data_IF_455439900383
#
_entry.id   IF_455439900383
#
_cell.length_a   1.000
_cell.length_b   1.000
_cell.length_c   1.000
_cell.angle_alpha   90.00
_cell.angle_beta   90.00
_cell.angle_gamma   90.00
#
_symmetry.space_group_name_H-M   'P 1'
#
loop_
_entity.id
_entity.type
_entity.pdbx_description
1 polymer ?
#
# COMPACT_ATOMS: atom_id res chain seq x y z
N UNK A 1 5.46 -21.11 -6.86
CA UNK A 1 5.38 -20.98 -5.47
C UNK A 1 5.38 -19.84 -4.86
N UNK A 2 6.50 -19.00 -5.37
CA UNK A 2 6.78 -17.27 -4.72
C UNK A 2 5.69 -16.55 -5.20
N UNK A 3 5.11 -16.47 -6.36
CA UNK A 3 4.67 -15.77 -6.73
C UNK A 3 2.83 -15.99 -6.61
N UNK A 4 2.51 -17.32 -5.38
CA UNK A 4 0.91 -17.21 -4.40
C UNK A 4 1.25 -16.75 -3.22
N UNK A 5 2.65 -17.13 -2.64
CA UNK A 5 2.93 -16.46 -1.32
C UNK A 5 3.01 -15.25 -1.13
N UNK A 6 3.60 -14.37 -2.15
CA UNK A 6 3.27 -12.64 -2.35
C UNK A 6 2.31 -12.33 -2.42
N UNK A 7 1.37 -12.97 -3.14
CA UNK A 7 -0.32 -12.65 -3.05
C UNK A 7 -0.91 -12.79 -1.94
N UNK A 8 -0.66 -13.78 -1.30
CA UNK A 8 -1.41 -14.06 0.19
C UNK A 8 -0.44 -13.50 1.22
N UNK A 9 0.42 -12.58 0.99
CA UNK A 9 0.90 -12.16 1.98
C UNK A 9 0.59 -10.74 1.85
N UNK A 10 0.47 -10.00 0.75
CA UNK A 10 -0.30 -8.85 0.14
C UNK A 10 -1.75 -8.45 0.58
N UNK A 11 -2.50 -9.73 0.43
CA UNK A 11 -3.93 -10.58 1.30
C UNK A 11 -4.06 -9.76 2.74
N UNK A 12 -3.38 -10.52 3.47
CA UNK A 12 -2.47 -10.53 4.95
C UNK A 12 -2.32 -8.81 5.44
N UNK A 13 -1.78 -8.42 4.34
CA UNK A 13 -1.75 -6.70 4.71
C UNK A 13 -2.84 -5.85 4.35
N UNK A 14 -3.59 -6.47 3.68
CA UNK A 14 -4.61 -5.62 3.07
C UNK A 14 -5.64 -5.81 4.57
N UNK A 15 -5.93 -7.13 4.83
CA UNK A 15 -6.65 -7.29 6.03
C UNK A 15 -6.50 -6.80 7.24
N UNK A 16 -4.79 -6.77 7.79
CA UNK A 16 -3.92 -5.90 8.79
C UNK A 16 -4.35 -4.33 8.48
N UNK A 17 -4.18 -4.20 7.44
CA UNK A 17 -4.26 -2.47 7.37
C UNK A 17 -5.98 -1.99 7.04
N UNK A 18 -6.67 -2.67 6.96
CA UNK A 18 -8.32 -2.92 7.12
C UNK A 18 -8.49 -2.95 8.56
N UNK A 19 -8.08 -3.60 9.22
CA UNK A 19 -8.21 -3.64 11.08
C UNK A 19 -7.91 -2.23 11.19
N UNK A 20 -6.42 -1.81 11.18
CA UNK A 20 -5.80 -0.92 11.49
C UNK A 20 -6.64 0.25 11.07
N UNK A 21 -7.39 0.69 9.58
CA UNK A 21 -7.66 1.24 9.23
C UNK A 21 -9.05 1.98 10.20
N UNK A 22 -10.58 0.74 9.73
CA UNK A 22 -11.67 1.06 10.78
C UNK A 22 -11.12 1.40 12.34
N UNK A 23 -10.74 0.36 12.74
CA UNK A 23 -10.52 -0.16 14.70
C UNK A 23 -9.78 0.49 15.40
N UNK A 24 -8.73 0.39 14.92
CA UNK A 24 -7.30 0.84 15.79
C UNK A 24 -6.58 2.41 15.62
N UNK A 25 -6.94 3.40 14.35
CA UNK A 25 -6.25 3.86 14.18
C UNK A 25 -7.32 5.39 14.40
N UNK A 26 -6.38 6.27 16.01
CA UNK A 26 -7.58 7.61 16.17
C UNK A 26 -7.30 8.32 14.70
N UNK A 27 -6.22 8.69 14.16
CA UNK A 27 -6.06 9.26 12.79
C UNK A 27 -6.98 9.35 11.60
N UNK A 28 -7.43 7.95 11.33
CA UNK A 28 -8.05 7.71 10.26
C UNK A 28 -9.28 8.02 10.84
N UNK A 29 -9.85 7.09 12.20
CA UNK A 29 -11.17 7.97 12.53
C UNK A 29 -11.48 9.16 12.51
N UNK A 30 -10.82 9.98 13.29
CA UNK A 30 -10.89 11.54 13.34
C UNK A 30 -11.16 11.86 11.91
N UNK A 31 -10.18 11.29 10.94
CA UNK A 31 -10.25 12.00 9.53
C UNK A 31 -11.43 11.38 8.52
N UNK A 32 -12.13 10.25 8.94
CA UNK A 32 -13.38 10.01 8.50
C UNK A 32 -14.73 10.72 9.40
N UNK A 33 -14.59 11.10 9.96
CA UNK A 33 -15.23 11.77 10.81
C UNK A 33 -15.40 13.07 10.26
N UNK A 34 -14.25 14.00 10.49
CA UNK A 34 -14.08 15.71 9.86
C UNK A 34 -13.51 15.17 9.07
N UNK A 35 -13.44 15.05 7.48
CA UNK A 35 -12.74 14.64 6.50
C UNK A 35 -12.78 16.08 5.78
N UNK A 36 -13.33 17.47 6.13
CA UNK A 36 -12.93 18.37 5.86
C UNK A 36 -11.82 19.16 6.31
N UNK A 37 -11.65 18.82 7.80
CA UNK A 37 -10.40 19.17 8.20
C UNK A 37 -8.94 18.15 8.19
N UNK A 38 -9.29 16.91 7.90
CA UNK A 38 -8.28 16.12 7.60
C UNK A 38 -7.74 16.36 6.03
N UNK A 39 -8.55 17.12 5.19
CA UNK A 39 -7.82 17.55 3.98
C UNK A 39 -6.98 18.33 4.28
N UNK A 40 -7.05 19.30 5.28
CA UNK A 40 -6.18 20.46 5.65
C UNK A 40 -4.66 20.11 6.26
N UNK A 41 -4.75 18.88 6.76
CA UNK A 41 -3.22 18.34 7.93
C UNK A 41 -2.99 17.67 6.32
N UNK A 42 -1.39 17.59 6.21
CA UNK A 42 -0.75 16.60 5.47
C UNK A 42 -0.79 15.23 5.94
N UNK A 43 -0.42 15.27 7.39
CA UNK A 43 -0.42 13.81 7.79
C UNK A 43 -2.08 12.89 8.18
N UNK A 44 -3.09 13.91 8.27
CA UNK A 44 -4.62 13.56 8.40
C UNK A 44 -4.73 13.05 6.75
N UNK A 45 -4.41 14.16 5.75
CA UNK A 45 -4.59 13.65 4.31
C UNK A 45 -4.21 12.16 3.70
N UNK A 46 -3.10 12.04 4.68
CA UNK A 46 -2.09 10.95 3.78
C UNK A 46 -2.78 10.01 4.36
N UNK A 47 -2.98 9.58 5.47
CA UNK A 47 -3.44 8.17 6.34
C UNK A 47 -4.78 8.19 6.53
N UNK A 48 -5.41 9.19 6.18
CA UNK A 48 -6.93 8.90 5.34
C UNK A 48 -7.24 8.52 4.15
N UNK A 49 -6.35 8.92 2.85
CA UNK A 49 -6.96 8.86 1.55
C UNK A 49 -5.65 8.42 0.98
N UNK A 50 -4.67 8.82 1.28
CA UNK A 50 -3.58 8.91 0.21
C UNK A 50 -3.01 7.50 0.32
N UNK A 51 -2.62 7.22 1.44
CA UNK A 51 -1.65 5.96 1.87
C UNK A 51 -2.93 4.33 1.68
N UNK A 52 -4.24 4.60 1.62
CA UNK A 52 -5.25 3.79 1.39
C UNK A 52 -5.46 3.71 -0.08
N UNK A 53 -5.79 4.81 -0.68
CA UNK A 53 -5.74 4.91 -2.00
C UNK A 53 -4.44 3.82 -2.95
N UNK A 54 -3.01 3.99 -2.36
CA UNK A 54 -2.04 3.60 -2.79
C UNK A 54 -1.93 2.10 -2.57
N UNK A 55 -2.54 1.43 -1.87
CA UNK A 55 -2.17 0.47 -1.12
C UNK A 55 -3.42 -0.73 -1.89
N UNK A 56 -5.05 0.04 -2.22
CA UNK A 56 -5.83 -0.88 -2.75
C UNK A 56 -5.23 -0.34 -4.43
N UNK A 57 -4.43 0.47 -4.85
CA UNK A 57 -3.73 0.17 -6.32
C UNK A 57 -3.07 -0.78 -6.01
N UNK A 58 -2.01 -1.21 -5.16
CA UNK A 58 -1.01 -2.02 -5.02
C UNK A 58 -1.73 -3.23 -5.56
N UNK A 59 -2.53 -3.42 -4.19
CA UNK A 59 -3.17 -5.05 -4.26
C UNK A 59 -3.84 -5.09 -5.66
N UNK A 60 -4.56 -4.32 -6.40
CA UNK A 60 -5.12 -4.80 -7.28
C UNK A 60 -4.04 -4.56 -8.55
N UNK A 61 -2.82 -4.11 -8.88
CA UNK A 61 -1.80 -4.49 -9.54
C UNK A 61 -1.16 -5.91 -9.17
N UNK A 62 -1.09 -6.13 -8.18
CA UNK A 62 -0.86 -7.87 -7.55
C UNK A 62 -1.57 -8.89 -8.32
N UNK A 63 -3.25 -8.83 -8.34
CA UNK A 63 -3.84 -9.50 -8.54
C UNK A 63 -4.04 -10.11 -9.96
N UNK A 64 -3.49 -8.93 -10.67
CA UNK A 64 -3.58 -8.52 -12.13
C UNK A 64 -2.41 -9.39 -12.48
N UNK A 65 -1.11 -9.03 -11.74
CA UNK A 65 -0.22 -9.62 -12.27
C UNK A 65 -0.25 -11.18 -12.60
N UNK A 66 -0.68 -11.54 -11.36
CA UNK A 66 -1.08 -13.10 -10.78
C UNK A 66 -2.34 -13.71 -12.28
N UNK A 67 -2.64 -13.38 -12.31
CA UNK A 67 -3.58 -13.70 -13.57
C UNK A 67 -3.09 -13.74 -14.60
N UNK A 68 -2.49 -12.37 -15.01
CA UNK A 68 -1.64 -12.20 -16.19
C UNK A 68 -0.48 -13.97 -16.22
N UNK A 69 0.54 -13.68 -15.36
CA UNK A 69 1.54 -14.59 -15.43
C UNK A 69 1.20 -16.54 -15.66
N UNK A 70 -0.23 -16.67 -14.77
CA UNK A 70 -1.38 -17.90 -14.98
C UNK A 70 -1.45 -18.16 -16.47
N UNK A 71 -1.73 -16.55 -16.79
CA UNK A 71 -2.14 -17.22 -18.94
C UNK A 71 -1.51 -17.24 -19.97
N UNK A 72 -0.09 -16.27 -19.14
CA UNK A 72 1.47 -17.01 -19.82
C UNK A 72 1.59 -18.24 -20.50
N UNK A 73 1.90 -18.43 -21.84
CA UNK A 73 2.22 -20.11 -21.94
C UNK A 73 3.76 -20.06 -22.18
N UNK A 74 4.38 -19.36 -22.15
CA UNK A 74 6.00 -19.51 -22.06
C UNK A 74 6.73 -19.05 -20.76
N UNK A 75 7.34 -19.39 -20.51
CA UNK A 75 8.60 -19.35 -19.26
C UNK A 75 9.55 -17.94 -18.89
N UNK A 76 9.22 -17.52 -20.02
CA UNK A 76 9.87 -16.08 -19.87
C UNK A 76 9.57 -15.12 -19.89
N UNK A 77 8.14 -15.32 -20.74
CA UNK A 77 6.85 -14.23 -20.52
C UNK A 77 6.61 -14.05 -19.31
N UNK A 78 6.29 -15.35 -18.84
CA UNK A 78 5.79 -15.41 -17.26
C UNK A 78 6.76 -14.22 -15.82
N UNK A 79 8.32 -15.04 -16.60
CA UNK A 79 9.13 -14.08 -15.74
C UNK A 79 9.31 -12.43 -15.94
N UNK A 80 9.03 -12.00 -17.23
CA UNK A 80 8.75 -10.64 -17.73
C UNK A 80 7.78 -9.84 -16.88
N UNK A 81 6.66 -10.80 -16.86
CA UNK A 81 5.23 -10.10 -16.40
C UNK A 81 5.81 -9.78 -14.79
N UNK A 82 6.21 -10.95 -14.03
CA UNK A 82 6.30 -10.86 -12.60
C UNK A 82 7.32 -9.47 -12.26
N UNK A 83 8.75 -9.47 -12.67
CA UNK A 83 9.18 -8.62 -12.62
C UNK A 83 8.76 -7.09 -12.97
N UNK A 84 8.52 -7.26 -14.02
CA UNK A 84 7.89 -5.65 -14.06
C UNK A 84 6.11 -5.30 -12.98
N UNK A 85 5.55 -5.67 -13.20
CA UNK A 85 4.13 -5.81 -12.28
C UNK A 85 4.49 -6.05 -10.83
N UNK A 86 5.40 -7.36 -10.48
CA UNK A 86 5.58 -6.92 -9.04
C UNK A 86 7.11 -6.13 -9.08
N UNK A 87 7.60 -5.72 -9.28
CA UNK A 87 8.48 -4.35 -9.56
C UNK A 87 7.75 -2.87 -9.18
N UNK A 88 6.76 -2.75 -9.98
CA UNK A 88 5.82 -1.88 -10.21
C UNK A 88 5.17 -1.42 -8.55
N UNK A 89 4.28 -2.71 -8.23
CA UNK A 89 3.36 -2.85 -6.76
C UNK A 89 4.67 -2.80 -5.56
N UNK A 90 5.65 -3.13 -5.42
CA UNK A 90 6.97 -3.35 -4.81
C UNK A 90 7.46 -1.61 -4.87
N UNK A 91 7.63 -0.81 -5.59
CA UNK A 91 7.95 0.33 -5.70
C UNK A 91 6.83 1.39 -4.82
N UNK A 92 5.52 0.88 -5.32
CA UNK A 92 4.60 1.70 -5.08
C UNK A 92 4.04 1.56 -3.18
N UNK A 93 4.24 0.16 -2.90
CA UNK A 93 4.37 0.06 -1.12
C UNK A 93 5.82 0.41 -0.29
N UNK A 94 6.67 0.90 -1.10
CA UNK A 94 7.98 1.60 -0.48
C UNK A 94 7.85 3.25 -0.60
N UNK A 95 7.19 3.57 -1.81
CA UNK A 95 6.53 4.91 -1.43
C UNK A 95 5.52 5.41 -0.43
N UNK A 96 4.76 4.25 -0.33
CA UNK A 96 3.83 4.81 0.56
C UNK A 96 4.06 4.28 1.84
N UNK A 97 5.34 3.58 2.58
CA UNK A 97 5.83 3.66 4.00
C UNK A 97 5.82 5.37 4.34
N UNK A 98 5.21 5.80 5.43
CA UNK A 98 6.20 7.58 6.06
C UNK A 98 7.15 6.80 6.87
N UNK A 99 8.52 7.07 5.72
CA UNK A 99 10.06 6.74 6.41
C UNK A 99 10.16 7.73 7.20
N UNK A 100 10.78 7.55 8.17
CA UNK A 100 11.29 8.56 9.37
C UNK A 100 12.44 9.19 8.93
N UNK A 101 13.03 9.63 7.51
CA UNK A 101 13.92 10.41 7.05
C UNK A 101 13.32 11.08 5.33
N UNK A 102 11.59 11.43 5.74
CA UNK A 102 10.97 12.20 4.94
C UNK A 102 11.42 13.40 4.69
N UNK A 103 11.39 14.48 4.26
CA UNK A 103 12.07 15.90 4.46
C UNK A 103 10.36 16.26 4.14
N UNK A 104 9.91 18.02 4.94
CA UNK A 104 8.95 18.48 4.46
C UNK A 104 8.65 18.33 2.64
N UNK A 105 7.52 18.30 2.16
CA UNK A 105 6.38 18.11 2.90
C UNK A 105 5.45 16.87 2.91
N UNK A 106 6.59 15.93 2.87
CA UNK A 106 5.84 14.34 3.01
C UNK A 106 6.21 14.05 4.53
N UNK A 107 4.94 13.60 4.48
CA UNK A 107 4.13 12.56 6.33
C UNK A 107 5.83 11.74 6.34
N UNK A 108 6.79 12.04 7.68
CA UNK A 108 7.53 11.45 8.15
C UNK A 108 7.16 10.74 9.42
N UNK A 109 7.18 9.61 10.16
CA UNK A 109 6.59 8.77 11.39
C UNK A 109 8.25 8.79 12.10
N UNK A 110 8.02 9.75 12.93
CA UNK A 110 9.53 9.31 13.91
C UNK A 110 9.39 8.01 14.51
N UNK A 111 11.01 7.35 14.71
CA UNK A 111 10.80 5.61 15.06
C UNK A 111 10.54 5.22 16.46
N UNK A 112 10.68 6.85 17.37
CA UNK A 112 10.82 6.86 18.86
C UNK A 112 9.90 8.38 19.20
N UNK A 113 9.38 7.95 19.96
CA UNK A 113 8.40 9.47 20.89
C UNK A 113 9.40 9.51 21.57
N UNK A 114 10.34 10.31 21.84
CA UNK A 114 11.46 10.92 22.45
C UNK A 114 11.12 12.47 22.19
#
# INVERSE_FOLDING_TARGET
MWGLLLTISADLQLLVGLVLYIFLSPITRLGVRNFAAAMQSDAARFFTVEHPAAMIITIALIHVARVKIRKAGDPQRKHRIAVVMFGIAMILIVIAIPWPFMPPPFVSRPLLHR
#
